data_IF_429560039124
#
_entry.id   IF_429560039124
#
_cell.length_a   1.000
_cell.length_b   1.000
_cell.length_c   1.000
_cell.angle_alpha   90.00
_cell.angle_beta   90.00
_cell.angle_gamma   90.00
#
_symmetry.space_group_name_H-M   'P 1'
#
loop_
_entity.id
_entity.type
_entity.pdbx_description
1 polymer ?
#
# COMPACT_ATOMS: atom_id res chain seq x y z
N UNK A 1 -44.10 -46.23 22.11
CA UNK A 1 -44.19 -44.95 21.51
C UNK A 1 -43.35 -43.67 21.65
N UNK A 2 -42.76 -43.36 22.79
CA UNK A 2 -41.47 -42.25 23.25
C UNK A 2 -40.12 -42.59 22.12
N UNK A 3 -39.98 -44.16 22.70
CA UNK A 3 -38.44 -44.39 22.06
C UNK A 3 -38.35 -44.06 20.03
N UNK A 4 -39.72 -44.52 19.47
CA UNK A 4 -39.92 -44.06 18.25
C UNK A 4 -39.52 -42.61 17.63
N UNK A 5 -40.51 -41.79 18.42
CA UNK A 5 -40.39 -40.15 18.73
C UNK A 5 -39.03 -39.52 18.92
N UNK A 6 -38.13 -39.90 20.03
CA UNK A 6 -36.35 -39.89 20.05
C UNK A 6 -35.90 -40.45 18.64
N UNK A 7 -36.36 -41.81 18.45
CA UNK A 7 -35.24 -41.94 17.21
C UNK A 7 -35.70 -40.62 16.18
N UNK A 8 -36.61 -40.54 15.84
CA UNK A 8 -37.31 -40.05 14.31
C UNK A 8 -36.43 -38.21 14.94
N UNK A 9 -36.70 -37.93 15.83
CA UNK A 9 -35.97 -37.02 16.13
C UNK A 9 -34.69 -36.50 15.87
N UNK A 10 -33.43 -37.85 16.65
CA UNK A 10 -31.63 -38.08 15.87
C UNK A 10 -32.14 -37.80 14.76
N UNK A 11 -32.66 -38.52 14.18
CA UNK A 11 -32.51 -38.72 12.70
C UNK A 11 -33.24 -37.56 11.40
N UNK A 12 -33.89 -36.64 12.05
CA UNK A 12 -34.01 -35.02 11.53
C UNK A 12 -32.90 -34.84 11.62
N UNK A 13 -32.62 -34.31 12.88
CA UNK A 13 -30.95 -33.47 13.50
C UNK A 13 -30.01 -33.92 12.55
N UNK A 14 -30.16 -35.04 12.42
CA UNK A 14 -28.90 -35.89 11.28
C UNK A 14 -29.15 -35.38 10.31
N UNK A 15 -30.46 -35.34 9.53
CA UNK A 15 -30.59 -34.73 8.29
C UNK A 15 -30.17 -33.43 7.92
N UNK A 16 -30.54 -32.41 8.86
CA UNK A 16 -30.52 -31.28 9.05
C UNK A 16 -29.13 -30.65 8.94
N UNK A 17 -28.13 -31.25 9.86
CA UNK A 17 -26.69 -31.30 9.96
C UNK A 17 -25.99 -31.72 8.20
N UNK A 18 -26.10 -32.43 7.85
CA UNK A 18 -25.80 -33.16 6.57
C UNK A 18 -26.58 -32.15 5.41
N UNK A 19 -27.71 -31.86 5.51
CA UNK A 19 -28.33 -30.60 4.63
C UNK A 19 -27.27 -29.03 4.93
N UNK A 20 -27.09 -28.78 5.79
CA UNK A 20 -25.84 -27.53 6.36
C UNK A 20 -24.67 -27.83 5.79
N UNK A 21 -24.11 -28.73 5.81
CA UNK A 21 -23.17 -29.23 5.81
C UNK A 21 -22.67 -29.11 4.08
N UNK A 22 -23.67 -30.07 2.98
CA UNK A 22 -23.44 -29.94 1.94
C UNK A 22 -23.52 -28.63 1.26
N UNK A 23 -24.80 -27.31 1.87
CA UNK A 23 -25.14 -26.11 1.45
C UNK A 23 -24.03 -25.30 1.67
N UNK A 24 -23.36 -25.67 3.05
CA UNK A 24 -21.77 -24.51 3.06
C UNK A 24 -20.55 -25.03 2.21
N UNK A 25 -20.96 -26.37 1.69
CA UNK A 25 -19.91 -27.11 0.60
C UNK A 25 -20.13 -26.37 -0.61
N UNK A 26 -21.33 -26.50 -1.20
CA UNK A 26 -21.75 -25.72 -2.22
C UNK A 26 -21.45 -24.42 -2.61
N UNK A 27 -22.09 -23.49 -0.99
CA UNK A 27 -21.50 -22.13 -1.11
C UNK A 27 -19.93 -21.44 -1.32
N UNK A 28 -18.96 -22.32 -1.19
CA UNK A 28 -17.54 -22.72 -0.74
C UNK A 28 -17.35 -22.75 -2.15
N UNK A 29 -17.79 -24.04 -2.75
CA UNK A 29 -17.08 -24.39 -4.00
C UNK A 29 -17.90 -23.27 -5.18
N UNK A 30 -19.15 -22.60 -5.31
CA UNK A 30 -19.76 -21.41 -6.00
C UNK A 30 -18.37 -20.09 -5.91
N UNK A 31 -18.18 -20.11 -4.51
CA UNK A 31 -17.33 -18.75 -4.48
C UNK A 31 -15.90 -19.33 -4.63
N UNK A 32 -15.09 -19.93 -5.04
CA UNK A 32 -14.11 -20.84 -5.40
C UNK A 32 -13.88 -21.05 -7.24
N UNK A 33 -15.10 -21.42 -7.50
CA UNK A 33 -15.50 -20.89 -9.28
C UNK A 33 -15.88 -19.90 -9.37
N UNK A 34 -16.23 -18.82 -8.78
CA UNK A 34 -16.50 -17.37 -8.92
C UNK A 34 -15.36 -16.80 -8.96
N UNK A 35 -13.90 -16.86 -8.32
CA UNK A 35 -12.66 -16.53 -7.73
C UNK A 35 -12.01 -17.18 -9.11
N UNK A 36 -12.44 -18.48 -9.54
CA UNK A 36 -11.47 -18.59 -10.57
C UNK A 36 -12.26 -18.46 -12.18
N UNK A 37 -13.12 -18.11 -12.53
CA UNK A 37 -13.81 -17.50 -13.40
C UNK A 37 -13.48 -15.80 -13.65
N UNK A 38 -13.41 -15.15 -12.39
CA UNK A 38 -12.79 -13.75 -12.37
C UNK A 38 -11.20 -13.74 -12.93
N UNK A 39 -10.61 -15.01 -12.14
CA UNK A 39 -9.08 -15.05 -12.66
C UNK A 39 -8.39 -15.60 -14.47
N UNK A 40 -9.91 -16.33 -14.81
CA UNK A 40 -9.31 -16.73 -15.95
C UNK A 40 -9.96 -15.15 -17.14
N UNK A 41 -11.09 -14.77 -16.91
CA UNK A 41 -11.45 -13.31 -16.96
C UNK A 41 -10.68 -12.13 -17.16
N UNK A 42 -9.60 -11.89 -16.09
CA UNK A 42 -8.74 -10.70 -15.72
C UNK A 42 -7.35 -11.61 -16.71
N UNK A 43 -7.43 -13.07 -16.60
CA UNK A 43 -5.97 -14.01 -17.67
C UNK A 43 -6.20 -13.05 -19.53
N UNK A 44 -7.72 -13.38 -19.74
CA UNK A 44 -8.54 -13.28 -20.87
C UNK A 44 -8.29 -11.95 -22.04
N UNK A 45 -8.64 -11.03 -21.09
CA UNK A 45 -8.84 -9.64 -21.32
C UNK A 45 -7.06 -8.94 -21.33
N UNK A 46 -5.96 -9.68 -20.66
CA UNK A 46 -4.25 -9.87 -20.87
C UNK A 46 -3.63 -9.99 -22.20
N UNK A 47 -4.56 -10.70 -22.97
CA UNK A 47 -4.51 -11.31 -24.56
C UNK A 47 -3.70 -9.92 -25.25
N UNK A 48 -2.69 -9.34 -25.40
CA UNK A 48 -2.40 -7.89 -26.40
C UNK A 48 -3.33 -8.23 -27.73
N UNK A 49 -4.16 -7.66 -28.44
CA UNK A 49 -4.52 -7.42 -29.78
C UNK A 49 -3.60 -7.15 -30.62
N UNK A 50 -2.34 -6.90 -30.86
CA UNK A 50 -1.93 -6.94 -32.03
C UNK A 50 -0.48 -7.60 -32.12
N UNK A 51 -0.13 -7.98 -32.92
CA UNK A 51 1.30 -8.91 -34.16
C UNK A 51 2.29 -7.70 -34.01
N UNK A 52 3.59 -7.73 -33.13
CA UNK A 52 4.76 -7.45 -33.43
C UNK A 52 5.50 -8.53 -34.41
N UNK A 53 5.58 -8.42 -35.39
CA UNK A 53 6.60 -8.44 -36.36
C UNK A 53 7.97 -8.07 -36.02
N UNK A 54 9.06 -8.83 -35.40
CA UNK A 54 10.19 -8.62 -34.57
C UNK A 54 10.87 -8.50 -36.05
N UNK A 55 11.56 -7.31 -36.51
CA UNK A 55 12.86 -7.62 -37.46
C UNK A 55 14.05 -7.72 -36.09
N UNK A 56 15.35 -8.49 -36.76
CA UNK A 56 16.33 -9.09 -36.43
C UNK A 56 17.43 -7.76 -35.73
N UNK A 57 17.45 -8.13 -34.58
CA UNK A 57 18.91 -8.47 -34.03
C UNK A 57 18.88 -8.16 -32.78
N UNK A 58 20.06 -9.02 -32.21
CA UNK A 58 20.29 -8.95 -30.95
C UNK A 58 19.67 -10.13 -29.80
N UNK A 59 20.42 -11.08 -29.39
CA UNK A 59 20.00 -12.40 -27.94
C UNK A 59 18.99 -11.82 -27.47
N UNK A 60 18.81 -13.01 -27.55
CA UNK A 60 17.56 -14.33 -26.27
C UNK A 60 18.18 -14.30 -25.26
N UNK A 61 18.18 -14.08 -24.51
CA UNK A 61 17.83 -14.66 -22.91
C UNK A 61 17.01 -14.01 -22.21
N UNK A 62 15.73 -14.60 -22.23
CA UNK A 62 15.07 -15.84 -21.13
C UNK A 62 13.80 -15.02 -20.85
N UNK A 63 12.95 -15.94 -20.30
CA UNK A 63 11.47 -15.47 -20.58
C UNK A 63 11.13 -15.01 -19.02
N UNK A 64 11.27 -13.80 -18.90
CA UNK A 64 10.80 -13.08 -18.32
C UNK A 64 9.37 -12.62 -17.85
N UNK A 65 8.29 -13.89 -16.63
CA UNK A 65 7.62 -13.33 -16.68
C UNK A 65 6.92 -12.36 -16.44
N UNK A 66 6.64 -11.24 -16.79
CA UNK A 66 5.97 -9.95 -16.55
C UNK A 66 4.69 -9.98 -15.61
N UNK A 67 4.76 -10.85 -14.61
CA UNK A 67 3.97 -10.68 -13.09
C UNK A 67 5.18 -10.25 -12.50
N UNK A 68 6.61 -10.11 -12.81
CA UNK A 68 7.44 -8.65 -11.81
C UNK A 68 7.75 -7.78 -12.86
N UNK A 69 6.70 -6.99 -13.03
CA UNK A 69 6.93 -5.33 -12.78
C UNK A 69 7.28 -5.14 -11.51
N UNK A 70 8.46 -5.63 -11.11
CA UNK A 70 9.54 -5.45 -10.08
C UNK A 70 9.34 -4.04 -10.10
N UNK A 71 8.76 -3.38 -9.35
CA UNK A 71 9.12 -1.96 -8.76
C UNK A 71 10.88 -1.82 -9.02
N UNK A 72 11.08 -1.26 -9.91
CA UNK A 72 12.78 -1.14 -10.37
C UNK A 72 13.36 -1.14 -9.11
N UNK A 73 14.20 -2.62 -8.57
CA UNK A 73 14.96 -2.31 -7.15
C UNK A 73 15.70 -0.77 -7.34
N UNK A 74 15.27 -0.49 -5.40
CA UNK A 74 16.12 0.91 -5.45
C UNK A 74 17.18 1.32 -5.96
N UNK A 75 18.04 0.03 -6.31
CA UNK A 75 19.30 0.34 -6.96
C UNK A 75 19.14 0.24 -8.60
N UNK A 76 18.75 -0.09 -8.78
CA UNK A 76 18.19 -0.08 -10.34
C UNK A 76 17.50 1.58 -10.64
N UNK A 77 16.64 2.02 -9.83
CA UNK A 77 16.28 3.19 -9.75
C UNK A 77 17.44 4.35 -9.17
N UNK A 78 18.04 4.35 -8.44
CA UNK A 78 19.47 5.12 -7.88
C UNK A 78 20.42 5.10 -9.15
N UNK A 79 20.41 4.18 -9.96
CA UNK A 79 21.70 3.72 -10.96
C UNK A 79 21.03 4.75 -12.26
N UNK A 80 19.83 4.37 -12.67
CA UNK A 80 18.96 5.25 -13.44
C UNK A 80 18.85 6.81 -13.45
N UNK A 81 18.78 6.97 -12.31
CA UNK A 81 18.90 8.44 -11.38
C UNK A 81 20.81 9.40 -11.95
N UNK A 82 21.34 8.16 -11.04
CA UNK A 82 22.87 8.47 -11.45
C UNK A 82 22.76 8.95 -13.15
N UNK A 83 22.83 8.30 -14.18
CA UNK A 83 22.93 7.59 -15.26
C UNK A 83 22.16 9.44 -16.02
N UNK A 84 20.69 9.53 -15.48
CA UNK A 84 19.87 10.27 -16.15
C UNK A 84 21.03 11.74 -15.28
N UNK A 85 21.17 12.08 -14.32
CA UNK A 85 21.84 13.13 -13.70
C UNK A 85 23.62 13.58 -14.71
N UNK A 86 24.04 12.35 -14.99
CA UNK A 86 25.52 12.70 -15.42
C UNK A 86 24.96 13.22 -17.17
N UNK A 87 23.84 12.48 -17.97
CA UNK A 87 23.08 13.18 -18.77
C UNK A 87 23.02 14.70 -19.00
N UNK A 88 21.84 14.97 -18.19
CA UNK A 88 22.09 16.51 -17.43
C UNK A 88 22.54 17.51 -17.26
N UNK A 89 23.80 16.83 -16.42
CA UNK A 89 24.75 17.65 -15.78
C UNK A 89 25.87 17.64 -16.56
N UNK A 90 26.10 18.88 -17.75
CA UNK A 90 27.16 19.15 -18.62
C UNK A 90 28.23 19.19 -17.59
N UNK A 91 29.30 18.16 -18.01
CA UNK A 91 30.97 18.75 -17.35
C UNK A 91 31.12 20.78 -17.34
N UNK A 92 32.08 20.68 -16.67
CA UNK A 92 32.16 22.16 -16.66
C UNK A 92 33.26 22.00 -17.75
N UNK A 93 33.60 22.97 -18.37
CA UNK A 93 34.90 22.83 -19.67
C UNK A 93 35.96 22.97 -18.99
N UNK A 94 37.02 22.69 -19.66
CA UNK A 94 38.47 22.93 -19.28
C UNK A 94 38.41 24.30 -18.88
N UNK A 95 39.21 25.16 -17.67
CA UNK A 95 39.06 26.59 -17.60
C UNK A 95 40.37 26.48 -17.75
N UNK A 96 41.50 25.44 -17.87
CA UNK A 96 42.94 26.42 -17.93
C UNK A 96 42.78 26.98 -18.77
N UNK A 97 43.39 27.88 -19.17
CA UNK A 97 43.74 28.88 -20.37
C UNK A 97 42.49 29.57 -20.75
N UNK A 98 41.40 29.73 -20.01
CA UNK A 98 40.62 30.87 -20.51
C UNK A 98 41.00 32.31 -20.26
N UNK A 99 40.65 33.13 -20.76
CA UNK A 99 40.96 34.55 -20.64
C UNK A 99 39.99 35.37 -19.57
N UNK A 100 40.12 36.50 -19.09
CA UNK A 100 38.91 36.77 -18.22
C UNK A 100 37.69 37.35 -18.78
N UNK A 101 37.81 37.76 -19.62
CA UNK A 101 36.47 37.91 -20.59
C UNK A 101 35.69 36.61 -20.68
N UNK A 102 36.30 35.43 -21.10
CA UNK A 102 35.71 34.22 -21.09
C UNK A 102 35.47 33.66 -20.09
N UNK A 103 35.97 34.03 -19.18
CA UNK A 103 35.56 33.23 -18.10
C UNK A 103 34.49 34.14 -16.96
N UNK A 104 34.17 35.46 -17.77
CA UNK A 104 32.94 36.11 -16.93
C UNK A 104 31.77 35.91 -18.05
N UNK A 105 31.86 35.33 -19.39
CA UNK A 105 30.68 34.57 -19.87
C UNK A 105 30.65 33.74 -19.72
N UNK A 106 31.36 32.61 -19.42
CA UNK A 106 30.87 31.29 -19.15
C UNK A 106 30.32 31.08 -17.63
N UNK A 107 30.63 32.16 -16.38
CA UNK A 107 29.79 32.49 -15.53
C UNK A 107 28.08 32.88 -15.99
N UNK A 108 28.43 33.81 -16.30
CA UNK A 108 26.72 34.25 -17.39
C UNK A 108 26.51 33.03 -17.61
N UNK A 109 26.38 32.01 -18.50
CA UNK A 109 25.93 31.34 -19.09
C UNK A 109 25.31 30.01 -17.88
N UNK A 110 26.38 29.57 -17.01
CA UNK A 110 25.92 28.79 -15.76
C UNK A 110 25.15 29.38 -15.15
N UNK A 111 25.33 30.68 -14.83
CA UNK A 111 24.49 31.74 -13.88
C UNK A 111 22.56 31.64 -14.49
N UNK A 112 22.83 31.61 -16.18
CA UNK A 112 21.52 31.42 -16.91
C UNK A 112 21.08 30.08 -16.38
N UNK A 113 21.43 29.56 -17.00
CA UNK A 113 21.21 28.03 -16.67
C UNK A 113 20.95 27.20 -15.45
N UNK A 114 21.36 27.77 -14.52
CA UNK A 114 21.01 27.42 -13.01
C UNK A 114 19.94 28.02 -12.76
N UNK A 115 19.28 29.21 -12.94
CA UNK A 115 18.38 29.98 -12.75
C UNK A 115 16.48 29.43 -13.07
N UNK A 116 17.11 28.94 -14.47
CA UNK A 116 16.15 28.72 -15.52
C UNK A 116 16.14 27.06 -14.51
N UNK A 117 17.02 26.11 -14.46
CA UNK A 117 16.39 25.03 -13.86
C UNK A 117 15.89 25.24 -11.93
N UNK A 118 15.89 26.25 -11.51
CA UNK A 118 15.40 26.67 -10.32
C UNK A 118 13.84 26.90 -10.37
N UNK A 119 13.55 27.85 -11.37
CA UNK A 119 12.22 27.37 -11.73
C UNK A 119 11.74 26.62 -12.36
N UNK A 120 12.16 25.71 -12.91
CA UNK A 120 11.61 24.12 -13.01
C UNK A 120 11.11 23.33 -11.99
N UNK A 121 12.66 23.25 -10.96
CA UNK A 121 12.77 22.75 -9.90
C UNK A 121 11.13 23.72 -8.66
N UNK A 122 10.95 24.53 -8.80
CA UNK A 122 9.74 25.42 -8.05
C UNK A 122 8.66 24.65 -8.86
N UNK A 123 8.26 24.52 -10.07
CA UNK A 123 6.79 24.09 -10.49
C UNK A 123 6.85 22.82 -10.09
N UNK A 124 7.72 22.08 -10.25
CA UNK A 124 7.54 20.96 -10.47
C UNK A 124 7.37 20.54 -8.87
N UNK A 125 8.07 20.90 -7.39
CA UNK A 125 7.64 21.22 -6.11
C UNK A 125 6.42 21.66 -6.19
N UNK A 126 5.44 22.75 -6.48
CA UNK A 126 4.29 23.15 -6.33
C UNK A 126 3.59 21.83 -7.24
N UNK A 127 3.58 21.51 -7.98
CA UNK A 127 3.05 20.23 -8.79
C UNK A 127 3.23 18.78 -7.92
N UNK A 128 4.13 18.85 -7.27
CA UNK A 128 4.22 17.56 -6.67
C UNK A 128 3.47 17.92 -5.01
N UNK A 129 3.10 19.00 -4.39
CA UNK A 129 2.43 19.65 -2.87
C UNK A 129 1.39 19.21 -3.42
N UNK A 130 0.98 19.52 -4.18
CA UNK A 130 -1.07 19.40 -5.13
C UNK A 130 -1.11 18.03 -5.16
N UNK A 131 -0.43 17.25 -5.68
CA UNK A 131 -1.03 15.38 -5.40
C UNK A 131 -0.87 15.00 -5.01
N UNK A 132 0.27 15.40 -3.72
CA UNK A 132 -0.01 14.87 -2.60
C UNK A 132 -0.74 15.55 -1.64
N UNK A 133 -1.67 16.31 -1.90
CA UNK A 133 -2.79 16.65 -1.19
C UNK A 133 -3.77 16.02 -1.78
N UNK A 134 -4.10 15.69 -3.35
CA UNK A 134 -5.10 14.87 -3.50
C UNK A 134 -4.83 13.76 -3.54
N UNK A 135 -3.59 13.57 -2.95
CA UNK A 135 -3.35 11.54 -2.93
C UNK A 135 -3.87 11.59 -1.06
N UNK A 136 -4.03 12.43 -0.19
CA UNK A 136 -4.47 12.69 1.34
C UNK A 136 -6.01 12.38 0.88
N UNK A 137 -6.49 13.84 0.31
CA UNK A 137 -8.15 13.84 0.10
C UNK A 137 -8.72 12.31 -0.28
N UNK A 138 -8.19 11.58 -0.96
CA UNK A 138 -8.90 10.30 -1.99
C UNK A 138 -8.32 8.96 -0.64
N UNK A 139 -7.60 9.27 0.04
CA UNK A 139 -7.49 8.35 0.59
C UNK A 139 -8.26 8.34 2.27
N UNK A 140 -8.87 9.54 2.23
CA UNK A 140 -9.46 10.26 3.38
C UNK A 140 -11.23 9.65 2.79
N UNK A 141 -11.05 9.88 1.46
CA UNK A 141 -12.28 9.94 0.78
C UNK A 141 -12.95 8.39 1.02
N UNK A 142 -11.51 7.56 0.61
CA UNK A 142 -11.50 5.76 0.71
C UNK A 142 -12.03 5.23 1.77
N UNK A 143 -11.61 5.99 2.89
CA UNK A 143 -11.49 5.32 4.14
C UNK A 143 -13.30 5.75 4.91
N UNK A 144 -13.52 6.90 4.43
CA UNK A 144 -15.18 7.29 4.96
C UNK A 144 -16.12 5.92 4.26
N UNK A 145 -15.53 6.34 2.51
CA UNK A 145 -16.46 4.89 1.64
C UNK A 145 -16.63 3.86 2.07
N UNK A 146 -15.20 3.29 3.09
CA UNK A 146 -15.16 2.04 3.21
C UNK A 146 -15.81 2.04 4.83
N UNK A 147 -16.19 2.69 5.46
CA UNK A 147 -17.29 2.59 7.04
C UNK A 147 -18.35 2.51 6.48
N UNK A 148 -18.85 3.44 5.77
CA UNK A 148 -20.22 3.33 4.78
C UNK A 148 -21.03 2.32 4.81
N UNK A 149 -20.16 1.52 3.80
CA UNK A 149 -20.67 0.09 3.64
C UNK A 149 -20.15 -1.28 4.76
N UNK A 150 -21.19 -1.58 5.23
CA UNK A 150 -21.16 -2.07 6.31
C UNK A 150 -20.61 -3.38 6.81
N UNK A 151 -19.10 -3.54 7.20
CA UNK A 151 -18.38 -4.79 7.73
C UNK A 151 -19.01 -4.73 9.14
N UNK A 152 -20.25 -5.39 9.39
CA UNK A 152 -20.79 -6.24 10.92
C UNK A 152 -20.00 -7.46 10.96
N UNK A 153 -19.06 -7.98 10.76
CA UNK A 153 -18.26 -9.13 10.42
C UNK A 153 -17.60 -9.57 10.28
N UNK A 154 -16.03 -8.69 9.45
CA UNK A 154 -15.10 -8.92 8.55
C UNK A 154 -14.44 -7.86 8.97
N UNK A 155 -13.16 -8.66 10.17
CA UNK A 155 -12.08 -8.25 10.48
C UNK A 155 -11.71 -6.50 10.47
N UNK A 156 -11.53 -5.76 11.43
CA UNK A 156 -11.15 -4.29 11.41
C UNK A 156 -9.92 -4.69 10.69
N UNK A 157 -9.32 -3.70 9.37
CA UNK A 157 -7.92 -3.87 9.16
C UNK A 157 -7.10 -3.34 10.09
N UNK A 158 -6.26 -3.98 10.54
CA UNK A 158 -5.46 -3.37 11.97
C UNK A 158 -4.89 -2.60 11.68
N UNK A 159 -5.63 -1.24 11.82
CA UNK A 159 -4.81 0.56 11.72
C UNK A 159 -3.98 -0.30 12.66
N UNK A 160 -2.55 -0.36 12.13
CA UNK A 160 -1.30 0.07 12.91
C UNK A 160 -1.34 0.99 13.64
N UNK A 161 -1.80 0.47 15.39
CA UNK A 161 -2.05 1.25 16.11
C UNK A 161 -0.47 1.85 16.84
N UNK A 162 0.30 1.41 15.92
CA UNK A 162 1.93 2.41 16.26
C UNK A 162 2.09 3.44 16.17
N UNK A 163 1.42 4.09 15.13
CA UNK A 163 1.18 5.28 14.70
C UNK A 163 0.81 6.24 15.83
N UNK A 164 1.38 7.07 16.62
CA UNK A 164 0.96 7.69 17.82
C UNK A 164 0.76 9.11 16.91
N UNK A 165 0.27 9.53 16.49
CA UNK A 165 -0.74 10.96 16.02
C UNK A 165 0.09 12.28 17.39
N UNK A 166 -0.48 11.73 18.65
CA UNK A 166 0.59 12.78 19.55
C UNK A 166 2.33 12.71 19.89
N UNK A 167 2.97 11.55 19.74
CA UNK A 167 4.26 11.67 19.76
C UNK A 167 4.26 12.39 18.21
N UNK A 168 3.90 12.17 17.28
CA UNK A 168 4.06 13.00 16.37
C UNK A 168 3.85 14.79 16.44
N UNK A 169 2.87 15.42 16.84
CA UNK A 169 3.26 16.33 17.37
C UNK A 169 3.82 17.35 18.43
N UNK A 170 4.29 16.20 19.12
CA UNK A 170 5.12 16.40 20.33
C UNK A 170 6.06 15.76 20.76
N UNK A 171 7.26 16.17 20.20
CA UNK A 171 8.50 15.29 20.38
C UNK A 171 9.09 14.75 21.86
N UNK A 172 8.44 15.45 23.12
CA UNK A 172 8.38 15.05 24.41
C UNK A 172 7.30 14.00 24.67
N UNK A 173 6.34 13.99 24.39
CA UNK A 173 5.41 13.26 25.01
C UNK A 173 5.72 11.52 24.99
N UNK A 174 5.60 11.42 26.53
CA UNK A 174 5.59 9.91 26.77
C UNK A 174 4.57 8.75 25.73
N UNK A 175 5.14 7.77 25.85
CA UNK A 175 4.64 6.62 25.31
C UNK A 175 3.39 6.35 25.67
N UNK A 176 2.37 6.44 25.03
CA UNK A 176 0.82 5.55 25.35
C UNK A 176 1.58 4.63 25.54
N UNK A 177 0.54 4.36 27.01
CA UNK A 177 -0.13 3.15 27.68
C UNK A 177 -0.87 2.59 27.66
N UNK A 178 -0.77 1.02 27.52
CA UNK A 178 -2.21 0.81 27.01
C UNK A 178 -2.93 -0.05 28.22
N UNK A 179 -3.99 0.59 29.26
CA UNK A 179 -4.46 0.09 29.96
C UNK A 179 -5.81 -1.03 30.13
N UNK A 180 -5.82 -1.40 28.95
CA UNK A 180 -6.97 -2.55 28.69
C UNK A 180 -6.46 -3.33 27.61
N UNK A 181 -6.66 -4.83 27.48
CA UNK A 181 -5.82 -5.68 26.91
C UNK A 181 -6.74 -5.60 24.95
N UNK A 182 -6.39 -5.87 24.08
CA UNK A 182 -6.28 -5.83 22.90
C UNK A 182 -7.33 -7.02 22.58
N UNK A 183 -7.66 -8.21 23.14
CA UNK A 183 -8.48 -8.88 23.35
C UNK A 183 -9.51 -9.12 24.30
N UNK A 184 -9.53 -7.99 25.02
CA UNK A 184 -10.99 -7.79 25.86
C UNK A 184 -12.16 -7.86 25.37
N UNK A 185 -13.12 -8.69 25.21
CA UNK A 185 -14.25 -8.62 24.67
C UNK A 185 -15.53 -8.52 25.28
N UNK A 186 -14.97 -7.52 26.23
CA UNK A 186 -16.15 -6.64 27.52
C UNK A 186 -15.48 -4.94 27.29
N UNK A 187 -16.58 -4.36 27.29
CA UNK A 187 -16.35 -2.74 27.82
C UNK A 187 -15.99 -2.92 28.95
N UNK A 188 -14.76 -2.12 29.66
CA UNK A 188 -14.31 -1.47 30.88
C UNK A 188 -15.37 -0.69 31.21
N UNK A 189 -16.11 -0.59 32.17
CA UNK A 189 -16.67 -0.02 32.75
C UNK A 189 -15.95 0.73 34.18
N UNK A 190 -15.28 0.61 34.54
CA UNK A 190 -14.28 1.14 35.66
C UNK A 190 -13.81 2.63 35.26
N UNK A 191 -13.81 3.52 35.80
CA UNK A 191 -13.33 4.60 35.87
C UNK A 191 -11.42 4.57 35.55
N UNK A 192 -11.26 5.88 34.78
CA UNK A 192 -9.77 5.82 34.56
C UNK A 192 -9.01 5.64 35.82
N UNK A 193 -9.21 6.05 37.12
CA UNK A 193 -8.07 6.44 38.37
C UNK A 193 -8.00 4.42 38.88
N UNK A 194 -9.56 3.60 38.56
CA UNK A 194 -9.54 2.83 39.23
C UNK A 194 -8.61 1.43 38.03
N UNK A 195 -8.91 2.11 36.50
CA UNK A 195 -8.06 1.04 35.63
C UNK A 195 -6.51 1.10 36.10
N UNK A 196 -5.99 2.42 36.53
CA UNK A 196 -4.55 2.60 36.57
C UNK A 196 -4.48 2.30 37.93
N UNK A 197 -5.01 1.89 38.58
CA UNK A 197 -4.83 1.11 40.15
C UNK A 197 -4.11 -0.17 39.76
N UNK A 198 -5.15 -0.69 38.99
CA UNK A 198 -5.65 -2.16 38.27
C UNK A 198 -3.78 -2.65 37.68
N UNK A 199 -3.34 -1.36 37.17
CA UNK A 199 -2.55 -1.73 36.22
C UNK A 199 -1.15 -1.22 37.10
N UNK A 200 -0.84 -0.56 37.63
CA UNK A 200 0.20 -0.58 38.83
C UNK A 200 0.05 -1.74 39.89
N UNK A 201 -0.99 -2.14 40.27
CA UNK A 201 -0.68 -3.49 41.38
C UNK A 201 -0.47 -4.73 40.34
N UNK A 202 -0.55 -4.94 38.64
CA UNK A 202 0.17 -5.63 38.42
C UNK A 202 1.57 -5.94 37.56
N UNK A 203 2.26 -4.56 38.02
CA UNK A 203 3.25 -4.15 37.82
C UNK A 203 4.54 -4.43 38.74
N UNK A 204 4.18 -4.79 39.97
CA UNK A 204 4.77 -4.95 40.93
C UNK A 204 4.72 -6.71 41.15
#
# INVERSE_FOLDING_TARGET
MRVQEEARRKAEEEEKRKKKAEEEKQRKEERDRKRKEQEECIKNMRKPNFVITKHSDGEKTGEENEQGEVQKSKEQLEAEKRSFLSQRIKPLPDLSGLDEEKLAEQAKELHKEIYRLMNEKYDIEEKFKRQQYDMIELAERARQMSKGKGRKGLSSAQVDESFDRLADKFAGAPPKIQLCSKYERHTDHRSYGQRLELFEELTQ
#
